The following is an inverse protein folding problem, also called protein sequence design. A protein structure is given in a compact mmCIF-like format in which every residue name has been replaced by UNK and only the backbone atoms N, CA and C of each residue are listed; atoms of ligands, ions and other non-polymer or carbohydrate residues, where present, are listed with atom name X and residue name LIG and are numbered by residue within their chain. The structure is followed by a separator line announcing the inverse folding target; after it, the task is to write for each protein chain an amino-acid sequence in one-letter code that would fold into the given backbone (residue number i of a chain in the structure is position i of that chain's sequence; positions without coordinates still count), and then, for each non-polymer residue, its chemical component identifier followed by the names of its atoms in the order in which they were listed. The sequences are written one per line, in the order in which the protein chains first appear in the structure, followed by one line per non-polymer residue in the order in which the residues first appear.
data_IF_981210955470
#
_entry.id   IF_981210955470
#
_cell.length_a   1.000
_cell.length_b   1.000
_cell.length_c   1.000
_cell.angle_alpha   90.00
_cell.angle_beta   90.00
_cell.angle_gamma   90.00
#
_symmetry.space_group_name_H-M   'P 1'
#
loop_
_entity.id
_entity.type
_entity.pdbx_description
1 polymer ?
#
# COMPACT_ATOMS: atom_id res chain seq x y z
N UNK A 1 38.21 -29.45 -27.03
CA UNK A 1 37.77 -30.19 -25.87
C UNK A 1 37.78 -29.06 -24.71
N UNK A 2 36.78 -28.59 -23.68
CA UNK A 2 35.47 -28.92 -23.24
C UNK A 2 34.65 -28.01 -22.69
N UNK A 3 33.86 -27.90 -23.06
CA UNK A 3 32.93 -26.73 -22.58
C UNK A 3 32.58 -26.59 -21.35
N UNK A 4 32.54 -25.34 -20.66
CA UNK A 4 32.21 -25.01 -19.55
C UNK A 4 30.95 -24.33 -19.58
N UNK A 5 30.09 -24.31 -19.36
CA UNK A 5 28.90 -24.02 -19.41
C UNK A 5 28.23 -23.10 -17.94
N UNK A 6 28.54 -22.33 -17.86
CA UNK A 6 28.76 -21.51 -16.58
C UNK A 6 26.90 -20.54 -16.72
N UNK A 7 26.29 -21.98 -15.84
CA UNK A 7 24.81 -21.13 -15.65
C UNK A 7 25.17 -19.76 -14.87
N UNK A 8 24.59 -18.88 -15.39
CA UNK A 8 24.21 -17.57 -14.45
C UNK A 8 22.80 -17.26 -14.79
N UNK A 9 22.26 -17.98 -13.49
CA UNK A 9 20.79 -17.65 -13.25
C UNK A 9 20.86 -16.13 -12.29
N UNK A 10 20.23 -15.45 -13.50
CA UNK A 10 19.99 -14.10 -12.90
C UNK A 10 18.35 -13.82 -12.50
N UNK A 11 18.39 -14.53 -11.31
CA UNK A 11 17.22 -13.54 -11.02
C UNK A 11 17.30 -12.81 -10.95
N UNK A 12 16.05 -12.30 -11.84
CA UNK A 12 15.46 -10.85 -11.90
C UNK A 12 14.72 -10.95 -11.13
N UNK A 13 14.62 -10.04 -9.54
CA UNK A 13 13.82 -9.47 -8.39
C UNK A 13 13.16 -8.23 -9.16
N UNK A 14 11.88 -8.73 -9.69
CA UNK A 14 11.11 -7.41 -10.25
C UNK A 14 10.51 -6.62 -9.23
N UNK A 15 11.24 -5.77 -9.38
CA UNK A 15 10.71 -4.87 -7.77
C UNK A 15 9.38 -4.23 -8.97
N UNK A 16 8.27 -4.33 -8.43
CA UNK A 16 6.70 -3.56 -8.58
C UNK A 16 6.79 -2.31 -8.35
N UNK A 17 7.28 -0.87 -8.71
CA UNK A 17 7.02 0.10 -8.49
C UNK A 17 5.93 -0.30 -9.03
N UNK A 18 4.70 -0.14 -8.24
CA UNK A 18 3.95 0.22 -7.84
C UNK A 18 3.47 1.87 -8.04
N UNK A 19 3.79 2.83 -9.47
CA UNK A 19 3.85 4.32 -9.13
C UNK A 19 2.68 4.11 -9.59
N UNK A 20 1.36 3.85 -9.29
CA UNK A 20 0.20 5.20 -9.75
C UNK A 20 0.01 6.55 -9.42
N UNK A 21 0.66 6.89 -10.20
CA UNK A 21 0.58 8.81 -10.13
C UNK A 21 -0.41 8.90 -10.34
N UNK A 22 -1.17 9.68 -9.24
CA UNK A 22 -2.44 10.86 -9.45
C UNK A 22 -2.51 11.40 -8.03
N UNK A 23 -1.61 12.00 -7.79
CA UNK A 23 -1.64 13.05 -6.64
C UNK A 23 -2.62 12.48 -5.07
N UNK A 24 -1.98 11.50 -5.04
CA UNK A 24 -2.61 10.77 -3.89
C UNK A 24 -1.58 10.74 -2.69
N UNK A 25 -1.89 10.91 -1.21
CA UNK A 25 -1.39 10.75 0.07
C UNK A 25 -0.50 9.15 -0.23
N UNK A 26 0.57 9.22 -0.27
CA UNK A 26 1.67 8.53 -0.08
C UNK A 26 1.32 7.47 1.29
N UNK A 27 1.24 6.34 1.02
CA UNK A 27 0.98 5.46 2.04
C UNK A 27 2.31 5.13 3.37
N UNK A 28 2.11 5.16 4.79
CA UNK A 28 3.06 5.40 5.70
C UNK A 28 3.13 4.00 5.95
N UNK A 29 4.33 3.55 6.70
CA UNK A 29 3.92 2.23 7.92
C UNK A 29 2.96 2.11 8.72
N UNK A 30 1.85 1.15 8.62
CA UNK A 30 0.99 1.27 9.33
C UNK A 30 -0.39 1.05 8.30
N UNK A 31 -0.21 1.89 6.77
CA UNK A 31 -1.36 2.01 6.23
C UNK A 31 -1.56 0.74 5.50
N UNK A 32 -3.03 0.90 4.91
CA UNK A 32 -3.61 -0.47 4.29
C UNK A 32 -2.85 -0.58 2.87
N UNK A 33 -2.33 0.33 2.56
CA UNK A 33 -1.67 0.81 1.09
C UNK A 33 -0.65 0.32 1.46
N UNK A 34 0.12 0.33 2.29
CA UNK A 34 1.69 0.30 2.60
C UNK A 34 2.22 -1.08 2.18
N UNK A 35 3.48 -1.24 1.33
CA UNK A 35 4.15 -2.11 0.04
C UNK A 35 3.05 -2.88 -0.46
N UNK A 36 2.08 -2.54 -0.52
CA UNK A 36 1.04 -2.69 -2.18
C UNK A 36 -0.46 -2.69 -1.63
N UNK A 37 -1.01 -2.70 -2.42
CA UNK A 37 -2.62 -2.98 -2.49
C UNK A 37 -3.10 -4.46 -1.74
N UNK A 38 -3.87 -4.65 -0.86
CA UNK A 38 -4.53 -5.77 -0.20
C UNK A 38 -5.92 -5.77 -1.43
N UNK A 39 -5.50 -7.89 -1.70
CA UNK A 39 -6.62 -7.88 -2.81
C UNK A 39 -7.22 -8.52 -2.87
N UNK A 40 -7.29 -8.66 -1.62
CA UNK A 40 -8.42 -9.99 -0.77
C UNK A 40 -9.68 -9.28 0.48
N UNK A 41 -9.44 -8.25 0.74
CA UNK A 41 -10.47 -7.51 1.87
C UNK A 41 -11.76 -6.38 1.41
N UNK A 42 -11.99 -6.13 0.17
CA UNK A 42 -12.86 -5.57 -0.44
C UNK A 42 -14.02 -5.96 -1.23
N UNK A 43 -14.31 -7.24 -1.49
CA UNK A 43 -15.30 -7.94 -2.79
C UNK A 43 -16.21 -7.34 -2.41
N UNK A 44 -16.70 -7.36 -0.48
CA UNK A 44 -18.36 -7.19 -0.27
C UNK A 44 -18.94 -5.84 -0.25
N UNK A 45 -17.73 -4.15 -0.63
CA UNK A 45 -18.17 -3.47 -0.37
C UNK A 45 -18.45 -2.67 -1.50
N UNK A 46 -19.42 -1.46 -2.09
CA UNK A 46 -19.48 -0.82 -2.94
C UNK A 46 -18.32 -0.53 -3.61
N UNK A 47 -18.04 -0.24 -5.12
CA UNK A 47 -17.26 0.98 -5.42
C UNK A 47 -17.27 2.02 -4.96
N UNK A 48 -16.22 3.35 -4.70
CA UNK A 48 -16.76 4.40 -3.82
C UNK A 48 -16.93 4.56 -2.49
N UNK A 49 -17.28 3.18 -1.57
CA UNK A 49 -17.05 3.29 -0.62
C UNK A 49 -15.86 3.58 -0.10
N UNK A 50 -16.23 4.27 1.34
CA UNK A 50 -15.28 4.83 2.09
C UNK A 50 -15.06 3.38 3.30
N UNK A 51 -13.49 3.15 3.24
CA UNK A 51 -12.69 2.62 4.28
C UNK A 51 -11.99 2.91 5.17
N UNK A 52 -12.70 3.26 6.58
CA UNK A 52 -11.82 4.16 7.63
C UNK A 52 -10.92 3.31 7.58
N UNK A 53 -9.46 3.65 8.01
CA UNK A 53 -8.77 2.76 8.45
C UNK A 53 -7.90 3.78 9.98
N UNK A 54 -7.54 3.13 11.69
CA UNK A 54 -6.96 3.65 12.14
C UNK A 54 -5.35 2.98 12.57
N UNK A 55 -4.37 3.57 12.90
CA UNK A 55 -3.18 2.55 13.00
C UNK A 55 -2.67 3.37 14.44
N UNK A 56 -1.34 3.46 14.67
CA UNK A 56 -0.13 4.10 15.59
C UNK A 56 0.38 3.70 14.78
N UNK A 57 1.20 5.14 14.69
CA UNK A 57 2.59 5.11 13.54
C UNK A 57 3.51 4.54 14.89
N UNK A 58 5.29 5.05 14.25
CA UNK A 58 6.18 3.93 15.22
C UNK A 58 6.64 5.43 15.69
N UNK A 59 5.98 6.52 16.18
CA UNK A 59 6.49 7.50 16.92
C UNK A 59 5.14 7.84 18.46
N UNK A 60 4.15 6.76 18.08
CA UNK A 60 3.00 6.60 19.18
C UNK A 60 1.95 7.73 18.59
N UNK A 61 1.77 8.29 17.74
CA UNK A 61 0.82 8.93 17.41
C UNK A 61 -0.39 8.25 16.38
N UNK A 62 -1.22 8.75 16.65
CA UNK A 62 -2.70 8.49 16.08
C UNK A 62 -3.04 8.52 15.22
N UNK A 63 -2.82 7.67 13.82
CA UNK A 63 -3.20 7.97 11.99
C UNK A 63 -4.33 7.80 12.24
N UNK A 64 -5.50 8.40 11.52
CA UNK A 64 -6.31 8.29 11.00
C UNK A 64 -6.74 8.21 9.67
N UNK A 65 -6.82 6.91 8.64
CA UNK A 65 -6.92 7.27 7.43
C UNK A 65 -8.53 6.61 6.63
N UNK A 66 -8.56 7.67 5.55
CA UNK A 66 -9.47 7.15 4.83
C UNK A 66 -9.88 6.86 3.33
N UNK A 67 -9.76 5.75 2.82
CA UNK A 67 -9.33 5.44 1.47
C UNK A 67 -10.77 5.20 1.17
N UNK A 68 -11.10 5.49 -0.21
CA UNK A 68 -12.20 5.21 -1.32
C UNK A 68 -11.94 3.74 -2.20
N UNK A 69 -12.75 2.90 -2.20
CA UNK A 69 -12.33 1.84 -3.16
C UNK A 69 -12.96 2.42 -4.44
N UNK A 70 -11.62 2.16 -5.59
CA UNK A 70 -11.76 2.11 -6.69
C UNK A 70 -12.72 1.31 -7.48
N UNK A 71 -12.66 1.49 -9.06
CA UNK A 71 -13.33 0.66 -9.51
C UNK A 71 -12.82 -0.73 -9.79
N UNK A 72 -11.66 -0.45 -10.30
CA UNK A 72 -10.50 -1.91 -9.74
C UNK A 72 -10.42 -2.32 -8.78
N UNK A 73 -11.13 -2.03 -7.72
CA UNK A 73 -11.38 -2.60 -6.00
C UNK A 73 -10.07 -2.38 -5.53
N UNK A 74 -9.09 -1.79 -5.73
CA UNK A 74 -8.66 -0.76 -5.41
C UNK A 74 -8.29 -0.07 -4.16
N UNK A 75 -7.62 0.35 -3.06
CA UNK A 75 -7.87 1.31 -1.74
C UNK A 75 -6.81 2.39 -2.45
N UNK A 76 -7.73 3.50 -2.88
CA UNK A 76 -6.96 5.23 -2.96
C UNK A 76 -7.18 5.67 -1.51
N UNK A 77 -6.00 6.34 -0.87
CA UNK A 77 -6.02 7.38 0.46
C UNK A 77 -6.06 8.18 -0.46
N UNK A 78 -7.51 8.89 0.45
CA UNK A 78 -7.95 10.52 0.39
C UNK A 78 -7.94 11.73 1.16
N UNK A 79 -7.86 10.96 2.35
CA UNK A 79 -7.51 11.58 3.37
C UNK A 79 -6.47 11.42 4.67
N UNK A 80 -5.79 12.03 4.93
CA UNK A 80 -5.32 11.25 6.29
C UNK A 80 -5.13 12.47 7.86
N UNK A 81 -5.27 12.04 8.80
CA UNK A 81 -5.38 13.10 9.68
C UNK A 81 -4.52 12.35 10.88
N UNK A 82 -3.55 12.99 11.18
CA UNK A 82 -2.67 12.24 12.43
C UNK A 82 -2.84 13.56 13.76
N UNK A 83 -2.98 12.52 14.65
CA UNK A 83 -3.51 13.35 16.10
C UNK A 83 -2.34 12.99 17.09
N UNK A 84 -1.28 14.20 17.41
CA UNK A 84 -0.01 13.91 18.11
C UNK A 84 -0.72 13.32 19.63
N UNK A 85 -0.39 12.38 20.30
CA UNK A 85 -1.19 11.94 21.52
C UNK A 85 0.13 13.28 22.59
N UNK A 86 -0.50 14.16 23.26
CA UNK A 86 0.10 14.39 24.47
C UNK A 86 0.76 13.59 25.49
N UNK A 87 1.95 13.22 25.67
CA UNK A 87 1.72 12.09 27.25
C UNK A 87 1.59 12.73 28.18
#
# INVERSE_FOLDING_TARGET
MRRIILLAVVGLITCSCDQTGTSSLQPIPGSITYGGQPRMKLTKSPIGSQVPHRFTDQWGDDVFETYIIQPDRSLRLVDRKIIERPF
#
